data_IF_992333696649
#
_entry.id   IF_992333696649
#
_cell.length_a   1.000
_cell.length_b   1.000
_cell.length_c   1.000
_cell.angle_alpha   90.00
_cell.angle_beta   90.00
_cell.angle_gamma   90.00
#
_symmetry.space_group_name_H-M   'P 1'
#
loop_
_entity.id
_entity.type
_entity.pdbx_description
1 polymer ?
#
# COMPACT_ATOMS: atom_id res chain seq x y z
N UNK A 1 -53.29 39.36 -12.39
CA UNK A 1 -53.10 40.73 -12.84
C UNK A 1 -51.83 40.38 -14.06
N UNK A 2 -52.51 40.24 -15.14
CA UNK A 2 -51.97 40.32 -16.68
C UNK A 2 -50.63 39.12 -17.00
N UNK A 3 -51.53 37.85 -17.67
CA UNK A 3 -52.12 37.51 -18.83
C UNK A 3 -50.95 36.74 -19.81
N UNK A 4 -50.60 35.28 -20.49
CA UNK A 4 -50.17 35.02 -21.46
C UNK A 4 -50.64 35.03 -22.83
N UNK A 5 -50.07 34.67 -23.72
CA UNK A 5 -50.58 35.19 -25.55
C UNK A 5 -49.77 33.98 -26.13
N UNK A 6 -49.88 33.23 -26.92
CA UNK A 6 -50.44 32.75 -27.58
C UNK A 6 -50.59 32.44 -29.21
N UNK A 7 -50.43 31.59 -29.77
CA UNK A 7 -51.19 31.00 -31.43
C UNK A 7 -52.14 31.77 -32.12
N UNK A 8 -51.72 31.88 -33.68
CA UNK A 8 -52.29 32.32 -34.24
C UNK A 8 -52.02 32.04 -36.01
N UNK A 9 -52.65 30.40 -36.04
CA UNK A 9 -53.90 30.79 -36.97
C UNK A 9 -53.12 30.53 -38.68
N UNK A 10 -54.09 29.84 -39.51
CA UNK A 10 -54.99 29.16 -40.09
C UNK A 10 -55.00 28.77 -41.36
N UNK A 11 -55.66 27.15 -41.45
CA UNK A 11 -56.05 26.68 -43.15
C UNK A 11 -55.89 27.71 -43.88
N UNK A 12 -55.94 26.82 -45.49
CA UNK A 12 -56.65 27.25 -46.67
C UNK A 12 -56.49 26.44 -47.70
N UNK A 13 -57.20 25.42 -48.14
CA UNK A 13 -57.65 24.26 -49.12
C UNK A 13 -57.45 25.81 -50.67
N UNK A 14 -56.78 24.81 -51.82
CA UNK A 14 -57.51 25.33 -52.92
C UNK A 14 -56.69 24.50 -54.22
N UNK A 15 -56.88 23.52 -54.68
CA UNK A 15 -56.97 23.30 -56.22
C UNK A 15 -57.86 24.31 -57.21
N UNK A 16 -57.54 24.41 -58.31
CA UNK A 16 -57.64 23.28 -59.18
C UNK A 16 -56.55 23.66 -60.49
N UNK A 17 -56.35 22.57 -61.69
CA UNK A 17 -56.14 22.78 -63.21
C UNK A 17 -55.49 23.86 -63.59
N UNK A 18 -54.23 23.21 -64.77
CA UNK A 18 -55.26 22.68 -66.45
C UNK A 18 -53.58 21.65 -67.47
N UNK A 19 -53.28 21.07 -67.11
CA UNK A 19 -53.11 20.69 -68.15
C UNK A 19 -52.64 21.32 -69.86
N UNK A 20 -52.25 21.30 -71.02
CA UNK A 20 -51.80 19.35 -71.21
C UNK A 20 -50.40 19.55 -72.50
N UNK A 21 -49.44 17.96 -72.35
CA UNK A 21 -49.92 17.29 -73.48
C UNK A 21 -48.85 17.80 -74.61
N UNK A 22 -48.13 16.70 -75.41
CA UNK A 22 -48.15 15.17 -75.80
C UNK A 22 -47.44 14.61 -76.22
N UNK A 23 -47.02 13.22 -75.57
CA UNK A 23 -47.52 11.95 -76.35
C UNK A 23 -46.50 11.40 -77.53
N UNK A 24 -46.43 10.52 -77.72
CA UNK A 24 -46.76 9.34 -77.58
C UNK A 24 -45.38 8.00 -77.77
N UNK A 25 -45.52 6.69 -77.08
CA UNK A 25 -45.59 5.28 -78.11
C UNK A 25 -44.08 5.14 -78.67
N UNK A 26 -43.67 3.75 -78.24
CA UNK A 26 -44.18 2.04 -78.30
C UNK A 26 -42.88 1.57 -77.62
N UNK A 27 -42.99 0.83 -77.05
CA UNK A 27 -43.38 -0.80 -76.57
C UNK A 27 -42.33 -1.41 -76.90
N UNK A 28 -41.26 -1.78 -76.15
CA UNK A 28 -40.91 -3.78 -76.48
C UNK A 28 -40.24 -4.10 -75.11
N UNK A 29 -40.21 -5.06 -74.78
CA UNK A 29 -39.39 -6.09 -73.87
C UNK A 29 -38.18 -5.94 -73.45
N UNK A 30 -37.75 -6.01 -72.05
CA UNK A 30 -36.53 -7.10 -71.62
C UNK A 30 -37.07 -6.74 -70.41
N UNK A 31 -36.84 -8.06 -69.87
CA UNK A 31 -36.94 -8.83 -68.45
C UNK A 31 -35.47 -8.73 -67.99
N UNK A 32 -35.04 -8.16 -67.01
CA UNK A 32 -33.70 -7.74 -66.36
C UNK A 32 -34.20 -8.38 -65.14
N UNK A 33 -33.79 -9.91 -65.19
CA UNK A 33 -33.53 -10.45 -63.35
C UNK A 33 -32.75 -9.44 -62.86
N UNK A 34 -33.25 -8.78 -61.71
CA UNK A 34 -32.27 -8.20 -61.01
C UNK A 34 -31.97 -9.31 -60.22
N UNK A 35 -30.98 -9.73 -60.68
CA UNK A 35 -30.27 -10.67 -59.53
C UNK A 35 -28.93 -9.73 -58.77
N UNK A 36 -29.09 -9.05 -57.63
CA UNK A 36 -28.34 -8.87 -56.84
C UNK A 36 -27.46 -9.50 -56.51
N UNK A 37 -26.20 -9.83 -57.23
CA UNK A 37 -24.33 -10.23 -56.80
C UNK A 37 -24.54 -10.09 -55.73
N UNK A 38 -25.01 -11.20 -54.85
CA UNK A 38 -24.26 -10.99 -53.46
C UNK A 38 -22.71 -11.02 -53.66
N UNK A 39 -22.07 -9.74 -53.72
CA UNK A 39 -20.62 -9.77 -53.20
C UNK A 39 -20.41 -10.59 -52.26
N UNK A 40 -20.27 -11.99 -52.36
CA UNK A 40 -19.15 -12.62 -51.18
C UNK A 40 -17.71 -11.80 -51.41
N UNK A 41 -17.53 -10.89 -50.44
CA UNK A 41 -16.34 -10.84 -50.51
C UNK A 41 -15.66 -12.22 -49.54
N UNK A 42 -15.37 -12.36 -50.57
CA UNK A 42 -14.14 -13.84 -50.53
C UNK A 42 -13.19 -13.39 -50.37
N UNK A 43 -12.47 -13.07 -49.73
CA UNK A 43 -11.61 -12.49 -48.58
C UNK A 43 -10.98 -13.92 -48.13
N UNK A 44 -11.28 -15.03 -48.72
CA UNK A 44 -10.32 -16.00 -48.82
C UNK A 44 -8.99 -16.00 -47.14
N UNK A 45 -8.80 -17.21 -46.71
CA UNK A 45 -7.57 -16.96 -45.75
C UNK A 45 -6.11 -16.15 -46.27
N UNK A 46 -6.04 -15.30 -45.99
CA UNK A 46 -4.95 -14.56 -46.60
C UNK A 46 -3.82 -15.08 -45.47
N UNK A 47 -2.92 -15.59 -46.42
CA UNK A 47 -1.59 -15.85 -45.53
C UNK A 47 -0.92 -14.95 -45.49
N UNK A 48 0.28 -15.35 -44.46
CA UNK A 48 1.18 -13.72 -44.16
C UNK A 48 1.89 -13.83 -44.80
N UNK A 49 2.09 -12.39 -46.19
CA UNK A 49 3.00 -12.85 -46.94
C UNK A 49 4.18 -12.43 -46.27
N UNK A 50 4.88 -11.59 -45.38
CA UNK A 50 5.74 -10.78 -45.46
C UNK A 50 5.49 -10.55 -44.20
N UNK A 51 6.41 -10.98 -42.86
CA UNK A 51 6.37 -9.44 -41.15
C UNK A 51 8.08 -8.97 -41.66
N UNK A 52 7.63 -7.80 -41.32
CA UNK A 52 8.68 -6.57 -41.49
C UNK A 52 8.69 -6.10 -40.09
N UNK A 53 10.17 -5.83 -39.72
CA UNK A 53 10.70 -5.61 -38.38
C UNK A 53 11.36 -4.52 -38.79
N UNK A 54 10.76 -3.05 -37.89
CA UNK A 54 11.70 -1.63 -37.89
C UNK A 54 12.42 -1.61 -36.55
N UNK A 55 13.30 -0.50 -36.81
CA UNK A 55 13.32 0.04 -35.34
C UNK A 55 14.39 -1.32 -34.66
N UNK A 56 14.89 -1.87 -34.86
CA UNK A 56 16.26 -2.79 -34.12
C UNK A 56 17.28 -1.83 -34.77
N UNK A 57 18.00 -2.21 -33.68
CA UNK A 57 19.16 -1.83 -33.62
C UNK A 57 20.41 -2.91 -33.25
N UNK A 58 20.35 -3.71 -32.01
CA UNK A 58 21.19 -4.04 -31.55
C UNK A 58 20.77 -5.82 -31.83
N UNK A 59 19.37 -6.07 -32.04
CA UNK A 59 18.87 -7.31 -32.41
C UNK A 59 18.93 -7.39 -33.65
N UNK A 60 19.16 -8.61 -34.34
CA UNK A 60 19.15 -9.00 -35.49
C UNK A 60 17.07 -9.07 -36.03
N UNK A 61 17.35 -8.82 -37.01
CA UNK A 61 15.52 -9.48 -37.59
C UNK A 61 15.40 -11.05 -37.57
N UNK A 62 16.00 -11.20 -38.19
CA UNK A 62 16.12 -13.22 -38.21
C UNK A 62 16.46 -13.61 -36.57
N UNK A 63 16.96 -12.52 -35.51
CA UNK A 63 16.89 -13.39 -34.58
C UNK A 63 15.51 -13.11 -33.33
N UNK A 64 15.06 -11.95 -33.93
CA UNK A 64 13.40 -11.11 -33.32
C UNK A 64 12.51 -12.36 -34.06
N UNK A 65 12.66 -12.58 -35.55
CA UNK A 65 11.71 -13.45 -36.17
C UNK A 65 11.54 -14.71 -35.68
N UNK A 66 13.02 -15.54 -35.39
CA UNK A 66 13.17 -16.71 -34.77
C UNK A 66 12.63 -17.02 -33.21
N UNK A 67 12.53 -16.45 -32.83
CA UNK A 67 11.55 -16.17 -31.61
C UNK A 67 10.07 -16.01 -31.57
N UNK A 68 9.89 -15.62 -32.92
CA UNK A 68 8.20 -15.20 -33.29
C UNK A 68 7.39 -16.88 -33.38
N UNK A 69 5.72 -16.67 -33.24
CA UNK A 69 5.65 -18.33 -33.36
C UNK A 69 4.66 -17.75 -34.39
N UNK A 70 4.19 -16.40 -34.93
CA UNK A 70 4.18 -16.56 -36.59
C UNK A 70 5.21 -16.54 -37.81
N UNK A 71 4.39 -17.38 -38.33
CA UNK A 71 6.00 -16.56 -40.20
C UNK A 71 5.19 -16.68 -40.87
N UNK A 72 5.77 -16.69 -41.94
CA UNK A 72 5.50 -15.84 -43.18
C UNK A 72 5.52 -17.49 -44.10
N UNK A 73 3.54 -17.21 -44.98
CA UNK A 73 2.89 -18.71 -44.55
C UNK A 73 2.25 -18.67 -44.21
N UNK A 74 2.23 -18.34 -42.77
CA UNK A 74 0.76 -18.84 -41.95
C UNK A 74 -0.59 -17.98 -42.57
N UNK A 75 -1.70 -18.52 -42.09
CA UNK A 75 -2.95 -18.26 -41.99
C UNK A 75 -2.84 -16.94 -41.14
N UNK A 76 -3.91 -15.78 -42.14
CA UNK A 76 -3.88 -14.78 -41.32
C UNK A 76 -4.58 -15.11 -39.92
N UNK A 77 -4.21 -14.37 -38.76
CA UNK A 77 -5.24 -14.76 -37.66
C UNK A 77 -5.09 -13.68 -36.72
N UNK A 78 -5.92 -12.11 -36.63
CA UNK A 78 -5.84 -11.49 -35.74
C UNK A 78 -5.15 -11.80 -34.28
N UNK A 79 -6.03 -12.84 -33.86
CA UNK A 79 -5.59 -12.91 -32.70
C UNK A 79 -4.18 -14.16 -32.17
N UNK A 80 -3.97 -14.46 -33.09
CA UNK A 80 -2.50 -14.88 -33.28
C UNK A 80 -1.12 -13.66 -33.28
N UNK A 81 -1.46 -12.44 -33.55
CA UNK A 81 -0.99 -11.07 -34.01
C UNK A 81 -0.89 -10.95 -32.23
N UNK A 82 -2.05 -10.45 -32.16
CA UNK A 82 -2.11 -10.49 -30.55
C UNK A 82 -1.11 -10.68 -29.55
N UNK A 83 -1.24 -12.27 -29.66
CA UNK A 83 -0.83 -13.04 -28.85
C UNK A 83 0.93 -13.14 -29.25
N UNK A 84 1.47 -12.89 -30.24
CA UNK A 84 2.62 -12.33 -30.13
C UNK A 84 3.22 -10.83 -30.06
N UNK A 85 2.26 -10.39 -30.26
CA UNK A 85 2.46 -8.49 -29.32
C UNK A 85 2.39 -8.74 -28.30
N UNK A 86 1.69 -9.76 -27.41
CA UNK A 86 1.92 -10.25 -25.73
C UNK A 86 3.29 -10.87 -25.70
N UNK A 87 3.37 -11.67 -26.45
CA UNK A 87 4.93 -12.42 -26.27
C UNK A 87 6.16 -11.74 -26.48
N UNK A 88 6.01 -10.67 -27.74
CA UNK A 88 7.31 -9.62 -27.67
C UNK A 88 7.49 -9.12 -26.39
N UNK A 89 6.27 -8.09 -26.19
CA UNK A 89 6.40 -7.46 -24.73
C UNK A 89 6.93 -8.11 -23.91
N UNK A 90 6.45 -9.88 -23.22
CA UNK A 90 6.52 -10.48 -22.55
C UNK A 90 8.08 -10.57 -22.36
N UNK A 91 8.82 -10.84 -23.69
CA UNK A 91 10.23 -10.85 -23.22
C UNK A 91 11.20 -9.78 -22.89
N UNK A 92 11.06 -8.73 -22.48
CA UNK A 92 11.24 -7.48 -21.62
C UNK A 92 12.26 -6.86 -22.80
N UNK A 93 12.71 -7.07 -24.03
CA UNK A 93 13.32 -6.46 -24.59
C UNK A 93 13.22 -5.47 -25.62
N UNK A 94 12.00 -4.87 -25.31
CA UNK A 94 11.81 -3.41 -25.98
C UNK A 94 10.90 -2.78 -25.14
N UNK A 95 11.39 -1.12 -24.96
CA UNK A 95 11.06 -0.18 -25.02
C UNK A 95 9.59 0.31 -24.67
N UNK A 96 9.07 0.15 -26.29
CA UNK A 96 7.82 -0.30 -27.01
C UNK A 96 7.62 -0.53 -28.24
N UNK A 97 6.73 -0.91 -28.34
CA UNK A 97 6.27 -1.70 -29.52
C UNK A 97 5.01 -0.83 -30.42
N UNK A 98 5.17 -0.52 -31.16
CA UNK A 98 3.87 0.39 -31.80
C UNK A 98 2.66 -0.32 -32.68
N UNK A 99 1.60 -0.63 -32.61
CA UNK A 99 0.80 -0.89 -33.20
C UNK A 99 1.01 -1.48 -34.48
N UNK A 100 0.93 -2.49 -34.74
CA UNK A 100 1.42 -3.35 -36.51
C UNK A 100 -0.10 -2.72 -37.42
N UNK A 101 0.90 -2.18 -38.63
CA UNK A 101 0.43 -1.98 -39.44
C UNK A 101 0.17 -2.81 -40.41
N UNK A 102 -1.10 -3.02 -41.18
CA UNK A 102 -1.56 -4.48 -41.89
C UNK A 102 -2.01 -3.82 -43.21
N UNK A 103 -0.98 -4.52 -43.86
CA UNK A 103 -1.17 -4.00 -45.29
C UNK A 103 -1.93 -5.14 -46.08
N UNK A 104 -3.03 -5.35 -46.70
CA UNK A 104 -3.41 -6.39 -47.67
C UNK A 104 -2.99 -5.98 -48.91
N UNK A 105 -2.37 -7.24 -49.55
CA UNK A 105 -1.62 -6.92 -50.71
C UNK A 105 -2.44 -8.76 -51.64
N UNK A 106 -2.55 -8.60 -53.13
CA UNK A 106 -2.96 -9.70 -54.03
C UNK A 106 -2.26 -10.73 -53.55
N UNK A 107 -0.86 -11.06 -53.10
CA UNK A 107 0.60 -11.53 -52.78
C UNK A 107 0.16 -12.28 -51.21
N UNK A 108 -0.89 -11.44 -50.68
CA UNK A 108 -1.16 -12.09 -48.98
C UNK A 108 -0.83 -11.18 -47.99
N UNK A 109 -0.98 -10.99 -46.72
CA UNK A 109 -1.06 -9.95 -45.42
C UNK A 109 0.46 -9.54 -45.34
N UNK A 110 1.21 -8.35 -45.60
CA UNK A 110 2.20 -7.56 -44.86
C UNK A 110 1.72 -6.87 -43.77
N UNK A 111 2.78 -7.39 -42.63
CA UNK A 111 2.41 -7.08 -41.24
C UNK A 111 4.12 -6.38 -40.71
N UNK A 112 3.67 -5.29 -40.67
CA UNK A 112 4.97 -3.76 -40.60
C UNK A 112 5.08 -4.26 -39.05
N UNK A 113 5.58 -4.50 -37.79
CA UNK A 113 6.14 -3.84 -36.67
C UNK A 113 7.12 -3.10 -36.41
N UNK A 114 6.81 -1.87 -35.60
CA UNK A 114 8.29 -0.86 -35.11
C UNK A 114 8.04 -1.10 -33.81
N UNK A 115 9.49 -1.74 -33.45
CA UNK A 115 10.23 -1.94 -32.28
C UNK A 115 11.23 -0.99 -31.86
N UNK A 116 11.27 0.04 -30.36
CA UNK A 116 12.18 0.53 -30.22
C UNK A 116 12.71 -0.84 -28.96
N UNK A 117 13.65 -0.90 -29.08
CA UNK A 117 14.87 -1.97 -28.18
C UNK A 117 15.38 -1.19 -26.71
N UNK A 118 15.42 -1.85 -26.30
CA UNK A 118 15.93 -1.63 -24.73
C UNK A 118 17.91 -1.73 -24.83
N UNK A 119 18.22 -0.85 -24.70
CA UNK A 119 19.88 -0.52 -24.71
C UNK A 119 20.23 -0.52 -23.29
N UNK A 120 21.34 -1.21 -23.26
CA UNK A 120 21.98 -1.47 -21.54
C UNK A 120 22.23 0.17 -21.39
N UNK A 121 22.09 0.18 -19.84
CA UNK A 121 22.42 1.52 -19.37
C UNK A 121 24.39 1.28 -19.04
N UNK A 122 24.75 2.33 -19.90
CA UNK A 122 25.95 2.11 -19.77
C UNK A 122 26.51 3.15 -18.35
N UNK A 123 26.18 3.66 -17.87
CA UNK A 123 26.44 4.44 -16.83
C UNK A 123 25.50 5.36 -16.23
N UNK A 124 25.13 4.93 -14.49
CA UNK A 124 24.23 5.73 -13.82
C UNK A 124 24.90 7.26 -13.05
N UNK A 125 24.34 8.16 -13.53
CA UNK A 125 25.29 9.75 -12.99
C UNK A 125 24.79 10.00 -11.87
N UNK A 126 24.86 10.58 -10.80
CA UNK A 126 24.33 11.99 -9.96
C UNK A 126 24.75 13.27 -9.81
N UNK A 127 23.77 13.93 -10.41
CA UNK A 127 24.37 15.46 -10.56
C UNK A 127 23.70 16.47 -9.67
N UNK A 128 24.08 17.19 -8.90
CA UNK A 128 23.64 17.54 -7.83
C UNK A 128 23.62 17.33 -6.44
N UNK A 129 24.63 16.17 -6.15
CA UNK A 129 25.11 15.62 -4.73
C UNK A 129 26.11 16.53 -4.34
N UNK A 130 25.76 17.64 -3.18
CA UNK A 130 26.51 17.90 -2.29
C UNK A 130 26.41 16.98 -0.71
N UNK A 131 25.41 17.03 0.05
CA UNK A 131 26.05 16.15 0.56
C UNK A 131 25.43 14.75 0.94
N UNK A 132 24.51 14.18 0.02
CA UNK A 132 24.28 12.58 -0.35
C UNK A 132 25.64 12.30 -1.05
N UNK A 133 26.14 11.63 -0.52
CA UNK A 133 27.69 10.87 -1.46
C UNK A 133 26.48 9.61 -2.84
N UNK A 134 27.23 9.52 -3.38
CA UNK A 134 26.87 9.07 -4.81
C UNK A 134 27.01 7.42 -4.41
N UNK A 135 27.15 7.09 -3.67
CA UNK A 135 27.58 5.49 -2.89
C UNK A 135 26.18 5.27 -2.36
N UNK A 136 25.78 6.39 -1.72
CA UNK A 136 24.41 5.77 -0.68
C UNK A 136 23.18 6.22 -1.82
N UNK A 137 23.55 6.91 -2.50
CA UNK A 137 22.59 7.05 -3.93
C UNK A 137 22.37 5.93 -4.81
N UNK A 138 23.74 5.34 -5.67
CA UNK A 138 23.45 4.53 -5.88
C UNK A 138 22.80 3.12 -5.50
N UNK A 139 23.17 2.64 -3.89
CA UNK A 139 22.65 1.67 -3.11
C UNK A 139 21.20 1.86 -2.62
N UNK A 140 20.44 2.86 -3.28
CA UNK A 140 19.00 2.98 -2.94
C UNK A 140 18.81 3.00 -3.88
N UNK A 141 18.78 2.89 -5.47
CA UNK A 141 18.27 2.97 -6.40
C UNK A 141 18.41 1.32 -6.90
N UNK A 142 17.98 0.67 -7.99
CA UNK A 142 17.70 -0.33 -8.45
C UNK A 142 18.39 -0.02 -9.96
N UNK A 143 18.45 0.91 -10.51
CA UNK A 143 18.64 0.76 -11.78
C UNK A 143 20.34 0.60 -11.85
N UNK A 144 21.03 -0.12 -11.91
CA UNK A 144 22.71 -0.64 -12.42
C UNK A 144 22.97 -0.85 -13.94
N UNK A 145 24.05 -0.34 -13.93
CA UNK A 145 25.34 -0.32 -15.19
C UNK A 145 25.28 -1.77 -15.73
N UNK A 146 25.21 -1.85 -16.66
CA UNK A 146 25.37 -2.96 -17.90
C UNK A 146 23.89 -3.94 -18.14
N UNK A 147 22.70 -3.47 -16.95
CA UNK A 147 21.54 -4.30 -17.15
C UNK A 147 20.60 -3.03 -18.00
N UNK A 148 19.67 -4.00 -19.01
CA UNK A 148 18.72 -3.36 -19.53
C UNK A 148 17.68 -1.95 -18.99
N UNK A 149 18.18 -0.73 -19.48
CA UNK A 149 17.19 0.38 -19.55
C UNK A 149 15.43 0.62 -19.42
N UNK A 150 15.20 0.45 -18.17
CA UNK A 150 13.83 0.70 -17.80
C UNK A 150 13.36 2.15 -17.53
N UNK A 151 12.57 2.49 -18.25
CA UNK A 151 11.66 3.87 -17.79
C UNK A 151 10.81 3.81 -17.13
N UNK A 152 10.20 2.76 -16.41
CA UNK A 152 9.34 2.48 -15.11
C UNK A 152 10.19 2.19 -13.83
N UNK A 153 11.36 1.87 -14.00
CA UNK A 153 12.58 1.45 -12.88
C UNK A 153 13.03 2.74 -12.48
N UNK A 154 13.27 3.21 -13.56
CA UNK A 154 13.90 4.98 -13.05
C UNK A 154 13.68 5.91 -12.71
N UNK A 155 11.43 5.74 -13.01
CA UNK A 155 10.86 6.79 -12.11
C UNK A 155 10.88 6.30 -10.67
N UNK A 156 10.46 4.91 -10.73
CA UNK A 156 10.69 3.92 -9.04
C UNK A 156 11.69 5.15 -8.28
N UNK A 157 12.89 4.71 -9.07
CA UNK A 157 14.47 5.10 -8.30
C UNK A 157 14.16 6.92 -8.02
N UNK A 158 13.50 8.11 -9.06
CA UNK A 158 13.44 8.73 -8.32
C UNK A 158 12.42 9.12 -7.64
N UNK A 159 11.52 8.33 -6.89
CA UNK A 159 10.95 8.22 -5.87
C UNK A 159 11.63 7.74 -5.07
N UNK A 160 12.51 6.63 -5.01
CA UNK A 160 13.42 6.03 -4.08
C UNK A 160 14.28 7.26 -3.45
N UNK A 161 15.01 7.61 -4.46
CA UNK A 161 16.08 8.94 -3.63
C UNK A 161 15.57 10.23 -3.08
N UNK A 162 13.87 10.76 -3.72
CA UNK A 162 13.36 11.63 -3.12
C UNK A 162 13.22 10.96 -1.32
N UNK A 163 12.75 9.63 -1.38
CA UNK A 163 12.64 9.12 0.13
C UNK A 163 13.34 9.53 0.59
N UNK A 164 14.61 8.39 0.05
CA UNK A 164 16.29 9.05 1.04
C UNK A 164 16.53 10.75 1.06
N UNK A 165 16.51 11.53 0.37
CA UNK A 165 16.66 12.80 0.64
C UNK A 165 15.64 13.24 1.79
N UNK A 166 14.23 12.72 2.33
CA UNK A 166 13.42 12.80 3.43
C UNK A 166 14.25 12.15 4.99
N UNK A 167 14.63 11.20 4.56
CA UNK A 167 14.91 10.24 5.76
C UNK A 167 16.49 11.28 6.13
N UNK A 168 17.05 11.85 5.18
CA UNK A 168 18.71 12.24 5.23
C UNK A 168 17.88 14.10 5.99
N UNK A 169 16.75 14.79 6.21
CA UNK A 169 16.21 15.61 6.59
C UNK A 169 15.98 16.66 5.49
N UNK A 170 16.00 16.98 4.15
CA UNK A 170 15.89 17.40 2.93
C UNK A 170 14.48 17.47 2.72
N UNK A 171 13.53 17.77 3.43
CA UNK A 171 12.26 18.10 2.80
C UNK A 171 11.77 18.74 1.70
N UNK A 172 12.50 20.15 1.16
CA UNK A 172 12.13 20.46 -0.06
C UNK A 172 12.87 20.15 -1.31
N UNK A 173 13.55 18.93 -0.98
CA UNK A 173 14.77 18.39 -2.22
C UNK A 173 14.11 17.56 -3.19
N UNK A 174 14.64 17.83 -4.31
CA UNK A 174 13.94 17.76 -6.02
C UNK A 174 14.39 16.36 -6.66
N UNK A 175 14.16 15.52 -6.94
CA UNK A 175 15.47 14.47 -8.01
C UNK A 175 14.27 14.60 -8.91
N UNK A 176 14.74 15.03 -10.06
CA UNK A 176 14.28 14.58 -11.48
C UNK A 176 15.70 13.50 -12.33
N UNK A 177 15.43 13.00 -13.40
CA UNK A 177 15.74 11.95 -14.43
C UNK A 177 15.81 12.72 -15.87
N UNK A 178 17.58 12.32 -16.06
CA UNK A 178 17.76 12.97 -17.61
C UNK A 178 18.06 11.74 -18.50
N UNK A 179 17.76 11.03 -19.37
CA UNK A 179 18.58 10.39 -20.13
C UNK A 179 19.14 10.49 -21.12
N UNK A 180 20.24 10.40 -21.67
CA UNK A 180 21.12 10.66 -22.62
C UNK A 180 21.34 9.39 -23.48
N UNK A 181 21.25 9.33 -25.20
CA UNK A 181 22.22 8.18 -25.72
C UNK A 181 23.84 8.30 -26.00
N UNK A 182 24.48 7.34 -25.89
CA UNK A 182 26.00 7.61 -26.20
C UNK A 182 26.34 5.88 -26.92
N UNK A 183 27.20 5.79 -27.75
CA UNK A 183 27.95 4.78 -28.58
C UNK A 183 27.36 3.62 -27.77
N UNK A 184 27.92 3.91 -26.59
CA UNK A 184 27.96 2.65 -25.88
C UNK A 184 26.71 1.70 -24.87
N UNK A 185 26.00 2.78 -25.04
CA UNK A 185 24.33 2.62 -24.48
C UNK A 185 24.03 3.20 -23.66
N UNK A 186 22.66 3.29 -22.98
CA UNK A 186 22.54 4.88 -22.22
C UNK A 186 23.20 5.00 -21.08
N UNK A 187 23.02 6.60 -20.92
CA UNK A 187 23.23 7.26 -19.79
C UNK A 187 22.15 7.94 -19.06
N UNK A 188 22.13 7.28 -18.14
CA UNK A 188 20.93 7.49 -16.87
C UNK A 188 21.77 8.68 -15.89
N UNK A 189 21.36 9.84 -16.02
CA UNK A 189 21.36 11.03 -15.60
C UNK A 189 20.38 11.19 -13.86
N UNK A 190 20.41 11.43 -12.73
CA UNK A 190 20.09 11.89 -11.50
C UNK A 190 20.07 13.36 -11.03
N UNK A 191 19.53 13.99 -11.46
CA UNK A 191 19.31 15.52 -11.10
C UNK A 191 19.03 15.54 -9.96
N UNK A 192 19.34 15.81 -8.90
CA UNK A 192 19.30 16.06 -7.37
C UNK A 192 19.44 17.18 -7.39
N UNK A 193 18.46 18.12 -6.69
CA UNK A 193 18.72 19.22 -5.95
C UNK A 193 18.03 18.91 -4.62
N UNK A 194 19.10 18.89 -3.75
CA UNK A 194 19.09 18.83 -2.13
C UNK A 194 18.54 19.46 -1.44
N UNK A 195 18.32 21.02 -1.56
CA UNK A 195 17.68 22.04 -0.63
C UNK A 195 18.48 21.65 1.09
N UNK A 196 17.96 22.63 1.63
CA UNK A 196 18.41 22.91 3.50
C UNK A 196 17.71 21.52 3.84
N UNK A 197 19.52 21.22 5.12
CA UNK A 197 18.90 20.13 6.09
C UNK A 197 17.85 21.02 6.82
N UNK A 198 16.60 20.15 7.12
CA UNK A 198 15.73 20.53 8.36
C UNK A 198 15.99 19.77 9.57
N UNK A 199 16.39 20.81 10.38
CA UNK A 199 16.47 20.35 11.70
C UNK A 199 15.63 20.29 12.65
N UNK A 200 14.31 19.23 13.35
CA UNK A 200 13.61 19.57 14.35
C UNK A 200 14.47 20.12 15.74
N UNK A 201 14.37 21.59 16.14
CA UNK A 201 14.71 21.79 17.07
C UNK A 201 14.17 21.90 18.81
N UNK A 202 12.91 22.17 18.54
CA UNK A 202 11.73 22.13 19.71
C UNK A 202 10.02 21.54 19.04
N UNK A 203 9.75 20.67 19.70
CA UNK A 203 8.74 19.63 19.24
C UNK A 203 7.76 21.30 21.09
N UNK A 204 6.52 21.99 20.50
CA UNK A 204 5.31 22.24 21.64
C UNK A 204 4.66 21.66 21.30
N UNK A 205 3.76 21.50 22.41
CA UNK A 205 2.58 21.57 22.95
C UNK A 205 1.49 22.61 23.55
N UNK A 206 0.62 22.91 22.72
CA UNK A 206 -0.38 23.83 23.32
C UNK A 206 -1.50 23.38 23.50
N UNK A 207 -2.63 23.91 24.63
CA UNK A 207 -3.84 23.63 25.05
C UNK A 207 -3.59 22.66 26.36
N UNK A 208 -5.11 22.21 27.12
CA UNK A 208 -5.21 21.92 27.79
C UNK A 208 -4.74 20.75 28.28
N UNK A 209 -3.16 20.87 28.20
CA UNK A 209 -2.70 18.92 28.52
C UNK A 209 -2.02 19.33 30.34
N UNK A 210 -2.96 18.13 30.87
CA UNK A 210 -2.77 17.81 31.70
C UNK A 210 -1.27 16.41 32.08
N UNK A 211 -1.22 15.40 30.93
CA UNK A 211 -0.27 14.87 30.60
C UNK A 211 1.05 15.60 30.28
N UNK A 212 2.01 15.43 31.34
CA UNK A 212 3.52 15.91 31.18
C UNK A 212 4.09 15.72 29.69
N UNK A 213 4.87 16.60 29.25
CA UNK A 213 5.63 16.39 27.99
C UNK A 213 6.81 15.23 27.86
N UNK A 214 7.23 15.09 29.21
CA UNK A 214 8.02 13.96 29.24
C UNK A 214 7.20 12.68 29.06
N UNK A 215 6.21 12.14 28.76
CA UNK A 215 5.59 11.17 28.74
C UNK A 215 4.82 11.12 27.22
N UNK A 216 5.00 12.26 26.30
CA UNK A 216 4.47 12.24 25.71
C UNK A 216 5.68 12.57 24.23
N UNK A 217 6.55 13.12 24.72
CA UNK A 217 8.08 13.55 23.56
C UNK A 217 8.77 11.90 23.44
N UNK A 218 8.73 11.01 24.11
CA UNK A 218 9.34 9.86 23.55
C UNK A 218 8.25 8.90 22.88
N UNK A 219 7.36 9.29 22.86
CA UNK A 219 6.68 8.37 22.11
C UNK A 219 6.96 8.76 20.68
N UNK A 220 6.81 9.90 19.90
CA UNK A 220 7.06 10.77 18.81
C UNK A 220 8.80 9.75 18.73
N UNK A 221 8.32 9.06 17.01
CA UNK A 221 9.45 8.96 15.89
C UNK A 221 10.24 10.65 15.67
N UNK A 222 10.32 10.82 15.35
CA UNK A 222 10.41 12.80 15.04
C UNK A 222 11.15 12.93 16.87
N UNK A 223 12.52 12.99 16.47
CA UNK A 223 13.16 13.78 17.48
C UNK A 223 13.86 14.76 17.41
N UNK A 224 13.75 15.67 18.09
CA UNK A 224 14.57 17.22 18.41
C UNK A 224 15.92 16.69 18.47
N UNK A 225 17.00 17.44 18.25
CA UNK A 225 18.25 17.68 18.25
C UNK A 225 18.66 17.90 19.41
N UNK A 226 19.68 16.82 20.07
CA UNK A 226 20.21 16.98 21.57
C UNK A 226 20.90 18.41 21.52
N UNK A 227 20.67 19.19 23.13
CA UNK A 227 21.58 19.99 23.29
C UNK A 227 22.79 19.93 23.27
N UNK A 228 23.15 18.61 23.42
CA UNK A 228 24.61 18.19 24.32
C UNK A 228 25.58 17.77 22.71
N UNK A 229 24.90 17.58 21.43
CA UNK A 229 25.26 17.48 20.32
C UNK A 229 26.22 15.66 20.15
N UNK A 230 25.95 15.28 21.26
CA UNK A 230 26.53 13.82 20.93
C UNK A 230 25.54 12.66 20.16
N UNK A 231 23.74 12.89 19.92
CA UNK A 231 23.42 12.56 18.99
C UNK A 231 23.02 12.74 17.66
N UNK A 232 22.95 12.79 16.26
CA UNK A 232 22.80 12.75 14.89
C UNK A 232 21.46 12.22 15.30
N UNK A 233 20.72 13.57 15.08
CA UNK A 233 19.39 13.21 15.86
C UNK A 233 18.14 14.93 14.95
N UNK A 234 17.49 14.83 15.20
CA UNK A 234 16.33 15.80 14.41
C UNK A 234 16.24 16.11 12.92
N UNK A 235 16.55 14.99 11.88
CA UNK A 235 16.25 14.83 10.89
C UNK A 235 14.74 15.36 10.87
N UNK A 236 13.95 16.10 10.38
CA UNK A 236 13.09 16.36 9.76
C UNK A 236 12.27 15.65 8.64
N UNK A 237 11.59 14.41 8.80
CA UNK A 237 10.94 13.35 7.43
C UNK A 237 9.19 14.00 8.19
N UNK A 238 8.74 14.96 7.41
CA UNK A 238 7.26 15.10 6.88
C UNK A 238 6.48 14.21 6.75
N UNK A 239 7.03 12.56 6.76
CA UNK A 239 6.04 11.42 6.53
C UNK A 239 6.01 10.73 8.19
N UNK A 240 6.57 11.32 9.17
CA UNK A 240 6.51 10.95 10.09
C UNK A 240 5.61 11.71 11.40
N UNK A 241 5.11 12.69 10.65
CA UNK A 241 4.49 13.42 11.41
C UNK A 241 2.71 12.75 11.82
N UNK A 242 2.34 12.56 11.04
CA UNK A 242 1.05 11.41 11.19
C UNK A 242 1.11 10.67 12.28
N UNK A 243 1.69 9.89 11.70
CA UNK A 243 1.81 9.00 12.74
C UNK A 243 2.26 9.10 14.15
N UNK A 244 3.50 10.21 14.54
CA UNK A 244 3.20 10.95 15.81
C UNK A 244 2.49 11.44 16.39
N UNK A 245 1.18 12.47 15.59
CA UNK A 245 0.27 12.71 16.39
C UNK A 245 -0.43 12.07 16.57
N UNK A 246 -1.00 10.61 16.06
CA UNK A 246 -1.68 9.52 15.99
C UNK A 246 -1.13 8.60 17.63
N UNK A 247 -0.39 8.35 17.70
CA UNK A 247 0.60 8.16 18.92
C UNK A 247 0.57 8.45 20.11
N UNK A 248 0.60 9.99 20.18
CA UNK A 248 0.31 10.91 20.91
C UNK A 248 -1.14 10.45 21.40
N UNK A 249 -1.80 10.92 20.00
CA UNK A 249 -3.52 10.58 20.93
C UNK A 249 -4.08 9.66 21.48
N UNK A 250 -3.45 8.34 20.85
CA UNK A 250 -3.46 6.64 21.51
C UNK A 250 -3.43 6.67 22.97
N UNK A 251 -2.14 7.70 23.14
CA UNK A 251 -1.42 7.40 24.55
C UNK A 251 -2.70 8.67 25.62
N UNK A 252 -3.23 9.46 24.95
CA UNK A 252 -3.90 9.96 25.53
C UNK A 252 -5.37 9.47 25.49
N UNK A 253 -5.99 8.63 24.59
CA UNK A 253 -6.56 7.71 25.12
C UNK A 253 -6.87 6.62 26.30
N UNK A 254 -5.58 6.03 26.20
CA UNK A 254 -4.39 5.11 26.74
C UNK A 254 -4.80 5.61 28.71
N UNK A 255 -4.88 6.91 28.81
CA UNK A 255 -5.10 7.63 29.80
C UNK A 255 -6.27 8.06 30.01
N UNK A 256 -7.55 7.39 29.37
CA UNK A 256 -9.06 7.82 29.37
C UNK A 256 -9.32 9.29 28.62
N UNK A 257 -8.54 10.11 28.54
CA UNK A 257 -9.20 11.09 27.05
C UNK A 257 -9.58 10.05 26.45
N UNK A 258 -10.67 9.85 25.84
CA UNK A 258 -11.11 9.04 24.68
C UNK A 258 -11.75 10.15 23.26
N UNK A 259 -11.68 11.51 24.11
CA UNK A 259 -12.12 12.52 22.92
C UNK A 259 -11.22 13.34 22.13
N UNK A 260 -9.51 12.43 22.87
CA UNK A 260 -8.59 13.52 23.15
C UNK A 260 -8.32 13.61 21.54
N UNK A 261 -8.12 15.03 20.70
CA UNK A 261 -7.75 15.71 19.32
C UNK A 261 -6.24 16.27 19.71
N UNK A 262 -5.73 15.64 19.00
CA UNK A 262 -4.20 16.01 18.73
C UNK A 262 -3.93 16.43 17.13
N UNK A 263 -3.39 17.53 17.06
CA UNK A 263 -3.00 18.02 15.54
C UNK A 263 -2.00 19.05 15.24
N UNK A 264 -1.54 19.07 14.16
CA UNK A 264 -0.38 19.68 14.14
C UNK A 264 -0.93 21.24 14.09
N UNK A 265 -0.65 22.55 14.99
CA UNK A 265 -0.83 23.61 14.73
C UNK A 265 0.08 24.57 13.46
N UNK A 266 1.52 24.24 13.56
CA UNK A 266 2.01 25.37 12.69
C UNK A 266 3.51 24.58 12.73
N UNK A 267 4.07 24.57 11.99
CA UNK A 267 5.60 24.60 11.56
C UNK A 267 6.29 26.16 11.55
N UNK A 268 7.25 26.06 12.31
CA UNK A 268 8.13 27.75 12.52
C UNK A 268 9.01 27.15 11.67
N UNK A 269 9.27 27.91 11.01
CA UNK A 269 11.09 27.85 10.16
C UNK A 269 11.55 28.66 10.74
N UNK A 270 13.28 29.17 10.99
CA UNK A 270 14.32 29.38 11.20
C UNK A 270 15.50 29.46 10.85
N UNK A 271 16.26 30.23 10.51
CA UNK A 271 17.67 30.16 10.14
C UNK A 271 17.31 29.52 8.43
N UNK A 272 16.73 29.89 7.39
CA UNK A 272 16.75 30.11 5.81
C UNK A 272 15.90 28.48 5.65
N UNK A 273 15.02 28.05 6.49
CA UNK A 273 14.67 26.81 6.76
C UNK A 273 14.95 25.47 7.40
N UNK A 274 16.27 26.13 7.75
CA UNK A 274 17.43 24.89 8.50
C UNK A 274 16.78 24.45 9.40
N UNK A 275 16.65 24.99 10.32
CA UNK A 275 15.89 24.97 11.42
C UNK A 275 14.57 24.93 11.82
N UNK A 276 13.27 24.04 12.25
CA UNK A 276 11.98 23.86 12.56
C UNK A 276 11.60 23.67 14.04
N UNK A 277 10.44 24.26 14.63
CA UNK A 277 9.96 24.26 15.42
C UNK A 277 8.44 24.03 15.00
N UNK A 278 8.39 22.58 15.68
CA UNK A 278 6.97 22.20 15.60
C UNK A 278 5.86 22.44 17.34
N UNK A 279 4.47 23.01 16.46
CA UNK A 279 4.10 23.25 17.49
C UNK A 279 2.28 22.62 17.38
N UNK A 280 2.32 21.28 18.87
CA UNK A 280 1.35 20.36 18.51
C UNK A 280 -0.02 20.97 18.94
N UNK A 281 -0.92 21.13 18.50
CA UNK A 281 -2.54 21.32 19.76
C UNK A 281 -2.96 20.56 20.05
N UNK A 282 -3.16 20.04 20.89
CA UNK A 282 -4.02 18.66 22.12
C UNK A 282 -4.98 19.54 22.98
N UNK A 283 -5.88 18.92 22.65
CA UNK A 283 -7.30 19.13 22.97
C UNK A 283 -7.76 17.77 23.94
N UNK A 284 -7.47 17.63 25.15
CA UNK A 284 -7.88 16.45 25.77
C UNK A 284 -9.45 15.92 25.56
N UNK A 285 -10.28 16.99 25.84
CA UNK A 285 -11.36 16.42 26.28
C UNK A 285 -11.79 15.88 27.90
N UNK A 286 -12.97 15.52 28.26
CA UNK A 286 -13.42 15.42 29.63
C UNK A 286 -12.28 13.69 29.96
N UNK A 287 -12.08 13.19 31.19
CA UNK A 287 -11.68 12.24 30.96
C UNK A 287 -12.60 11.27 32.34
N UNK A 288 -12.72 10.18 31.12
CA UNK A 288 -13.88 9.29 31.33
C UNK A 288 -13.92 8.74 32.58
N UNK A 289 -14.34 8.17 33.13
CA UNK A 289 -14.30 7.13 34.85
C UNK A 289 -15.08 5.91 33.77
N UNK A 290 -14.99 5.01 35.31
CA UNK A 290 -15.42 3.64 34.81
C UNK A 290 -17.26 3.60 35.63
N UNK A 291 -17.93 3.81 34.94
CA UNK A 291 -19.39 3.40 35.35
C UNK A 291 -19.79 1.94 35.57
N UNK A 292 -19.32 1.07 35.22
CA UNK A 292 -19.39 -0.23 35.18
C UNK A 292 -19.02 -1.48 34.54
N UNK A 293 -18.57 -2.30 35.09
CA UNK A 293 -17.36 -3.84 34.49
C UNK A 293 -18.35 -5.12 34.62
N UNK A 294 -17.97 -5.35 33.67
CA UNK A 294 -19.08 -6.38 32.99
C UNK A 294 -17.81 -7.60 32.51
N UNK A 295 -17.95 -8.98 32.75
CA UNK A 295 -17.10 -10.13 32.32
C UNK A 295 -17.96 -10.62 31.15
N UNK A 296 -17.66 -11.10 30.11
CA UNK A 296 -18.48 -11.73 28.76
C UNK A 296 -17.38 -12.72 29.20
N UNK A 297 -17.90 -14.11 29.67
CA UNK A 297 -16.94 -15.53 29.72
C UNK A 297 -17.60 -16.48 28.50
N UNK A 298 -16.79 -16.66 27.83
CA UNK A 298 -16.93 -17.82 26.97
C UNK A 298 -16.27 -19.13 27.03
N UNK A 299 -17.34 -20.43 27.72
CA UNK A 299 -16.38 -21.59 28.05
C UNK A 299 -17.20 -22.26 28.82
N UNK A 300 -16.36 -22.81 30.30
CA UNK A 300 -17.11 -23.48 31.13
C UNK A 300 -17.32 -22.70 32.46
N UNK A 301 -17.10 -21.50 32.11
CA UNK A 301 -17.16 -20.86 33.40
C UNK A 301 -16.89 -21.06 35.06
N UNK A 302 -15.09 -21.19 34.73
CA UNK A 302 -14.70 -22.26 35.62
C UNK A 302 -14.55 -21.15 36.92
N UNK A 303 -14.25 -19.63 36.80
CA UNK A 303 -14.49 -18.67 38.03
C UNK A 303 -15.92 -18.01 38.02
N UNK A 304 -16.27 -17.53 39.29
CA UNK A 304 -17.92 -16.95 39.29
C UNK A 304 -16.85 -15.25 39.11
N UNK A 305 -18.27 -14.39 38.34
CA UNK A 305 -17.85 -13.00 38.38
C UNK A 305 -17.34 -12.19 39.60
N UNK A 306 -17.70 -13.17 41.06
CA UNK A 306 -17.15 -12.03 42.19
C UNK A 306 -15.62 -12.39 42.06
N UNK A 307 -14.82 -13.35 41.49
CA UNK A 307 -13.67 -13.69 42.01
C UNK A 307 -12.99 -13.00 40.68
N UNK A 308 -13.38 -13.05 39.58
CA UNK A 308 -12.77 -12.34 38.85
C UNK A 308 -12.97 -10.64 38.93
N UNK A 309 -13.85 -10.31 39.85
CA UNK A 309 -14.08 -8.53 40.29
C UNK A 309 -12.60 -8.71 41.44
N UNK A 310 -12.77 -9.81 42.34
CA UNK A 310 -11.66 -9.37 43.84
C UNK A 310 -10.65 -9.72 43.00
N UNK A 311 -10.15 -10.10 41.76
CA UNK A 311 -8.09 -9.77 40.82
C UNK A 311 -8.38 -8.73 40.32
N UNK A 312 -9.51 -7.55 40.25
CA UNK A 312 -9.35 -6.35 39.24
C UNK A 312 -8.60 -5.46 40.62
N UNK A 313 -7.40 -4.26 40.25
CA UNK A 313 -7.21 -3.60 41.08
C UNK A 313 -8.15 -1.93 40.85
N UNK A 314 -9.10 -2.09 39.76
CA UNK A 314 -10.07 -0.62 39.30
C UNK A 314 -10.66 -0.92 39.36
N UNK A 315 -11.45 -0.22 40.34
CA UNK A 315 -12.64 -0.06 40.96
C UNK A 315 -13.84 0.74 39.46
N UNK A 316 -14.69 0.78 39.96
CA UNK A 316 -16.14 1.48 39.61
C UNK A 316 -16.04 3.14 40.60
N UNK A 317 -15.90 4.03 39.74
CA UNK A 317 -16.02 5.75 39.64
C UNK A 317 -14.74 6.05 39.53
N UNK A 318 -13.61 5.34 39.45
CA UNK A 318 -12.13 5.37 39.55
C UNK A 318 -12.26 6.08 37.88
N UNK A 319 -11.10 6.77 37.71
CA UNK A 319 -10.62 7.42 36.37
C UNK A 319 -9.96 6.25 35.71
N UNK A 320 -10.45 6.09 33.99
CA UNK A 320 -9.84 4.79 33.06
C UNK A 320 -8.17 5.32 33.25
N UNK A 321 -7.96 4.37 33.18
CA UNK A 321 -6.10 3.85 33.22
C UNK A 321 -6.64 2.78 32.69
N UNK A 322 -5.65 2.55 31.65
CA UNK A 322 -5.12 1.56 30.30
C UNK A 322 -4.09 0.97 31.02
N UNK A 323 -3.47 1.22 31.70
CA UNK A 323 -2.01 0.42 32.40
C UNK A 323 -2.76 -0.45 33.49
N UNK A 324 -3.60 0.22 34.37
CA UNK A 324 -4.48 -0.76 35.33
C UNK A 324 -5.22 -1.95 34.38
N UNK A 325 -6.20 -1.65 33.50
CA UNK A 325 -7.09 -2.41 32.77
C UNK A 325 -5.78 -3.59 32.33
N UNK A 326 -4.70 -3.50 31.48
CA UNK A 326 -4.18 -4.17 31.31
C UNK A 326 -3.24 -4.96 32.19
N UNK A 327 -3.34 -4.75 33.48
CA UNK A 327 -2.56 -5.41 34.27
C UNK A 327 -3.44 -6.81 35.10
N UNK A 328 -4.83 -5.81 34.82
CA UNK A 328 -5.96 -6.44 35.44
C UNK A 328 -6.33 -7.42 34.22
N UNK A 329 -6.14 -7.44 32.97
CA UNK A 329 -6.89 -8.26 31.87
C UNK A 329 -5.49 -9.60 32.02
N UNK A 330 -4.09 -8.82 32.91
CA UNK A 330 -2.85 -10.35 32.74
C UNK A 330 -2.93 -10.53 34.04
N UNK A 331 -3.75 -10.12 35.11
CA UNK A 331 -3.93 -10.74 36.27
C UNK A 331 -5.40 -12.02 35.87
N UNK A 332 -6.16 -11.40 35.28
CA UNK A 332 -7.51 -12.35 34.82
C UNK A 332 -6.32 -13.59 34.62
N UNK A 333 -5.83 -13.42 33.28
CA UNK A 333 -5.46 -14.31 32.54
C UNK A 333 -4.43 -15.35 33.37
N UNK A 334 -3.87 -14.83 34.03
CA UNK A 334 -2.92 -15.63 35.34
C UNK A 334 -3.50 -16.55 36.27
N UNK A 335 -5.06 -16.05 36.66
CA UNK A 335 -5.42 -16.87 37.59
C UNK A 335 -6.29 -18.19 36.46
N UNK A 336 -6.85 -17.88 35.61
CA UNK A 336 -6.91 -19.24 34.72
C UNK A 336 -6.14 -19.86 34.33
N UNK A 337 -4.52 -19.29 34.47
CA UNK A 337 -3.43 -20.43 33.86
C UNK A 337 -3.07 -21.14 35.29
N UNK A 338 -3.41 -20.49 36.79
CA UNK A 338 -3.48 -21.29 37.53
C UNK A 338 -4.22 -22.39 37.63
N UNK A 339 -5.50 -22.71 36.56
CA UNK A 339 -5.83 -23.72 36.54
C UNK A 339 -6.27 -24.67 35.16
N UNK A 340 -4.87 -24.46 35.02
CA UNK A 340 -4.24 -25.19 33.85
C UNK A 340 -5.36 -24.42 31.51
N UNK A 341 -5.42 -23.22 32.16
CA UNK A 341 -6.30 -22.97 31.01
C UNK A 341 -5.32 -21.82 30.89
N UNK A 342 -4.07 -22.45 29.72
CA UNK A 342 -2.86 -21.71 29.45
C UNK A 342 -3.52 -20.51 28.23
N UNK A 343 -3.91 -21.13 27.41
CA UNK A 343 -4.53 -20.43 26.36
C UNK A 343 -5.95 -19.81 26.16
N UNK A 344 -5.95 -19.38 27.82
CA UNK A 344 -6.95 -18.14 28.29
C UNK A 344 -6.71 -17.23 27.40
N UNK A 345 -7.57 -15.94 26.99
CA UNK A 345 -7.74 -14.71 26.31
C UNK A 345 -8.45 -14.30 27.30
N UNK A 346 -7.89 -13.45 27.64
CA UNK A 346 -8.92 -11.65 28.57
C UNK A 346 -8.40 -10.55 27.32
N UNK A 347 -9.48 -10.14 27.14
CA UNK A 347 -9.10 -9.15 25.96
C UNK A 347 -10.52 -7.85 26.36
N UNK A 348 -10.05 -7.01 27.60
CA UNK A 348 -10.86 -5.56 27.25
C UNK A 348 -11.22 -5.09 26.64
N UNK A 349 -12.62 -4.48 26.59
CA UNK A 349 -13.70 -3.66 25.16
C UNK A 349 -14.26 -2.90 25.88
N UNK A 350 -14.00 -1.10 25.50
CA UNK A 350 -14.76 -0.32 26.27
C UNK A 350 -16.21 0.01 25.47
N UNK A 351 -16.92 -0.10 26.03
CA UNK A 351 -18.74 0.67 25.68
C UNK A 351 -19.03 1.76 26.13
N UNK A 352 -19.09 2.72 24.92
CA UNK A 352 -19.35 3.72 25.28
C UNK A 352 -20.87 3.93 25.38
N UNK A 353 -21.48 4.87 26.93
CA UNK A 353 -22.62 5.52 26.35
C UNK A 353 -23.40 5.98 25.45
N UNK A 354 -24.37 6.42 25.62
CA UNK A 354 -24.78 7.37 24.38
C UNK A 354 -24.88 8.79 24.96
N UNK A 355 -24.90 8.91 26.36
CA UNK A 355 -25.36 9.92 27.24
C UNK A 355 -24.09 9.45 28.76
N UNK A 356 -23.59 10.74 29.00
CA UNK A 356 -22.99 10.49 30.27
C UNK A 356 -21.15 10.67 29.82
N UNK A 357 -20.54 10.57 30.78
CA UNK A 357 -19.19 10.56 31.20
C UNK A 357 -18.48 9.12 31.53
N UNK A 358 -18.68 8.33 31.89
CA UNK A 358 -18.67 6.71 32.29
C UNK A 358 -18.68 5.50 31.27
N UNK A 359 -17.66 5.46 31.19
CA UNK A 359 -17.39 4.18 30.16
C UNK A 359 -17.94 2.67 30.71
N UNK A 360 -18.43 1.92 29.84
CA UNK A 360 -18.53 0.54 30.50
C UNK A 360 -17.49 -0.37 30.30
N UNK A 361 -16.57 -0.94 31.35
CA UNK A 361 -15.69 -1.70 31.09
C UNK A 361 -15.64 -3.43 30.41
N UNK A 362 -15.95 -4.18 29.32
CA UNK A 362 -15.89 -5.15 29.01
C UNK A 362 -15.05 -6.02 29.10
N UNK A 363 -14.27 -7.49 30.07
CA UNK A 363 -14.06 -8.23 29.89
C UNK A 363 -14.21 -9.57 29.18
N UNK A 364 -14.10 -9.31 28.08
CA UNK A 364 -13.84 -10.66 27.14
C UNK A 364 -13.45 -11.95 27.19
N UNK A 365 -13.62 -13.00 27.94
CA UNK A 365 -13.00 -13.76 28.59
C UNK A 365 -12.88 -15.06 27.66
N UNK A 366 -12.19 -15.49 26.55
CA UNK A 366 -12.19 -17.05 26.22
C UNK A 366 -11.26 -18.03 27.67
N UNK A 367 -11.93 -18.55 27.72
CA UNK A 367 -11.53 -19.71 29.03
C UNK A 367 -10.25 -20.56 27.80
N UNK A 368 -11.24 -21.13 26.96
CA UNK A 368 -10.00 -22.00 26.07
C UNK A 368 -10.34 -23.72 26.36
N UNK A 369 -9.13 -23.98 26.17
CA UNK A 369 -9.44 -25.85 27.01
C UNK A 369 -8.19 -26.03 27.84
N UNK A 370 -8.04 -26.83 29.18
CA UNK A 370 -7.08 -27.24 29.97
C UNK A 370 -6.11 -28.07 28.50
N UNK A 371 -4.43 -27.42 29.19
CA UNK A 371 -3.73 -27.87 28.44
C UNK A 371 -2.90 -28.97 29.36
N UNK A 372 -2.87 -29.85 28.27
CA UNK A 372 -2.08 -31.19 29.29
C UNK A 372 -0.71 -31.05 28.49
N UNK A 373 0.63 -31.93 29.06
CA UNK A 373 1.91 -32.21 28.82
C UNK A 373 1.29 -33.26 27.79
N UNK A 374 2.12 -33.11 26.75
CA UNK A 374 1.90 -34.22 26.20
C UNK A 374 3.25 -35.12 26.16
N UNK A 375 4.40 -34.36 25.96
CA UNK A 375 5.83 -34.70 25.68
C UNK A 375 6.91 -33.77 26.15
N UNK A 376 7.90 -34.28 27.08
CA UNK A 376 9.20 -33.68 27.81
C UNK A 376 10.12 -34.25 26.95
N UNK A 377 10.42 -33.11 26.43
CA UNK A 377 12.29 -33.18 25.57
C UNK A 377 13.18 -32.30 26.62
N UNK A 378 14.24 -33.08 26.27
CA UNK A 378 15.33 -32.15 26.76
C UNK A 378 16.23 -31.86 26.03
N UNK A 379 16.83 -30.89 25.71
CA UNK A 379 18.29 -30.64 24.50
C UNK A 379 19.48 -29.85 25.52
N UNK A 380 20.68 -30.20 25.21
CA UNK A 380 22.36 -29.68 25.69
C UNK A 380 22.79 -30.28 26.91
N UNK A 381 22.09 -31.54 27.01
CA UNK A 381 22.70 -32.49 28.34
C UNK A 381 23.74 -33.19 28.07
N UNK A 382 24.54 -33.28 26.86
CA UNK A 382 25.50 -33.67 26.77
C UNK A 382 26.50 -34.60 27.73
N UNK A 383 26.49 -34.09 28.58
CA UNK A 383 27.24 -34.77 29.94
C UNK A 383 26.41 -35.56 30.97
N UNK A 384 24.89 -35.35 30.94
CA UNK A 384 23.96 -35.96 32.11
C UNK A 384 22.77 -36.54 31.34
N UNK A 385 22.42 -37.56 31.82
CA UNK A 385 21.15 -38.68 30.97
C UNK A 385 20.47 -37.59 31.48
N UNK A 386 19.20 -37.88 30.07
CA UNK A 386 17.72 -37.48 30.31
C UNK A 386 16.70 -37.82 31.83
N UNK A 387 17.20 -39.16 31.82
CA UNK A 387 16.77 -39.80 33.38
C UNK A 387 16.91 -39.04 34.85
N UNK A 388 18.21 -38.25 34.83
CA UNK A 388 18.80 -38.09 35.89
C UNK A 388 17.91 -36.49 35.91
N UNK A 389 17.95 -35.84 35.04
CA UNK A 389 17.10 -34.38 34.83
C UNK A 389 15.69 -34.62 35.10
N UNK A 390 15.17 -35.82 34.30
CA UNK A 390 14.06 -36.19 34.16
C UNK A 390 13.40 -36.47 35.72
N UNK A 391 13.90 -37.30 36.56
CA UNK A 391 13.60 -37.19 38.25
C UNK A 391 13.42 -35.93 39.24
N UNK A 392 14.20 -34.94 38.44
CA UNK A 392 13.64 -33.73 39.56
C UNK A 392 12.84 -32.95 38.96
N UNK A 393 12.02 -33.15 38.20
CA UNK A 393 10.76 -32.16 38.04
C UNK A 393 9.96 -32.42 38.71
N UNK A 394 8.86 -31.80 38.83
CA UNK A 394 7.77 -32.04 39.20
C UNK A 394 6.40 -32.02 38.30
N UNK A 395 6.77 -31.73 37.21
CA UNK A 395 5.95 -32.41 35.97
C UNK A 395 6.28 -33.59 35.38
N UNK A 396 4.97 -34.21 35.08
CA UNK A 396 4.75 -35.62 34.02
C UNK A 396 4.17 -35.36 32.63
N UNK A 397 4.35 -36.29 31.84
CA UNK A 397 3.41 -36.28 30.69
C UNK A 397 2.22 -36.59 30.86
N UNK A 398 1.16 -36.40 30.46
CA UNK A 398 -0.49 -36.65 30.63
C UNK A 398 -0.65 -36.02 31.50
N UNK A 399 0.10 -35.26 32.74
CA UNK A 399 -0.63 -33.82 33.65
C UNK A 399 -0.98 -32.50 33.18
N UNK A 400 -2.42 -32.06 34.08
CA UNK A 400 -2.26 -30.65 33.47
C UNK A 400 -1.17 -29.86 33.63
N UNK A 401 -1.08 -28.69 32.74
CA UNK A 401 0.27 -28.11 32.80
C UNK A 401 -0.46 -26.71 33.44
N UNK A 402 0.74 -26.73 34.60
CA UNK A 402 0.86 -25.89 35.95
C UNK A 402 1.80 -24.98 35.97
N UNK A 403 1.73 -24.00 35.76
CA UNK A 403 3.08 -22.87 35.15
C UNK A 403 4.20 -22.76 36.52
N UNK A 404 3.23 -22.82 37.98
CA UNK A 404 4.16 -22.92 39.21
C UNK A 404 5.13 -24.18 39.04
N UNK A 405 4.50 -25.41 38.64
CA UNK A 405 5.04 -26.54 39.06
C UNK A 405 6.32 -26.59 37.89
N UNK A 406 6.10 -25.59 36.80
CA UNK A 406 7.69 -25.94 35.81
C UNK A 406 8.59 -24.59 36.37
N UNK A 407 8.15 -23.80 37.13
CA UNK A 407 8.99 -22.71 37.69
C UNK A 407 9.87 -23.22 38.62
N UNK A 408 8.50 -24.46 39.69
CA UNK A 408 9.68 -25.25 40.60
C UNK A 408 10.46 -26.32 40.07
N UNK A 409 10.12 -26.84 39.25
CA UNK A 409 11.01 -27.81 38.13
C UNK A 409 12.17 -27.40 37.73
N UNK A 410 12.45 -25.79 37.27
CA UNK A 410 13.39 -25.26 36.85
C UNK A 410 14.15 -24.65 38.05
N UNK A 411 13.98 -24.60 39.08
CA UNK A 411 14.40 -23.93 40.55
C UNK A 411 15.39 -24.73 40.84
N UNK A 412 14.53 -26.34 41.28
CA UNK A 412 15.41 -27.34 41.67
C UNK A 412 16.86 -28.04 40.88
#
# INVERSE_FOLDING_TARGET
>A
MLTPGECFMTDGHGSPCVRPWILSLLLLCIAISCTTPLLAQDQGPATIAQIQLKGLDRLGTAEVLARMKIRPGDPWNPEELDAEYRRLWSSGDFISIDPPVIDRTPAGVIITIRLLERKPVHKVVFEGTANLSEKSAQKAIRTEKDELYDPLLVREDVTTLRNLLLEKGHPFGRVGSRIEESPDGMLVIFEIEEGPEVLVRTINFKGEGSIPTSEILPLMRLRTRSPFGLLEGGKFDPRMIDADLEKVREYYVYKGFFDAEVSLDRMEFENDLSNLRLVIAITEGPRYRIGMIEFQVVGEHVFPESKLRDTLHIGIGEPWDGEAVKSDSESIRRLYSEKAYIDAVVAPTVIYPLEGEDVILRYQINEGQRVFIDEIEFRGNAGTKDAVIRRQLEIYPAEELYPDRIQDSLSN
#
